data_IF_389462975097
#
_entry.id   IF_389462975097
#
_cell.length_a   1.000
_cell.length_b   1.000
_cell.length_c   1.000
_cell.angle_alpha   90.00
_cell.angle_beta   90.00
_cell.angle_gamma   90.00
#
_symmetry.space_group_name_H-M   'P 1'
#
loop_
_entity.id
_entity.type
_entity.pdbx_description
1 polymer ?
#
# COMPACT_ATOMS: atom_id res chain seq x y z
N UNK A 1 -7.38 -12.72 -11.64
CA UNK A 1 -9.07 -12.95 -11.58
C UNK A 1 -9.21 -11.34 -11.72
N UNK A 2 -10.45 -11.20 -13.11
CA UNK A 2 -10.21 -9.89 -13.25
C UNK A 2 -11.43 -9.63 -13.25
N UNK A 3 -12.56 -8.56 -12.53
CA UNK A 3 -13.85 -8.47 -12.61
C UNK A 3 -13.93 -7.76 -14.23
N UNK A 4 -14.88 -8.19 -14.97
CA UNK A 4 -15.07 -7.48 -16.51
C UNK A 4 -16.39 -6.62 -17.11
N UNK A 5 -18.15 -7.17 -15.64
CA UNK A 5 -18.73 -6.64 -16.21
C UNK A 5 -18.74 -6.03 -14.93
N UNK A 6 -18.22 -5.11 -13.93
CA UNK A 6 -18.74 -4.31 -12.91
C UNK A 6 -18.48 -2.80 -13.11
N UNK A 7 -19.51 -2.43 -12.81
CA UNK A 7 -19.87 -0.54 -12.32
C UNK A 7 -18.80 -0.21 -11.19
N UNK A 8 -18.28 0.78 -11.31
CA UNK A 8 -17.23 1.14 -10.51
C UNK A 8 -17.78 2.41 -9.66
N UNK A 9 -18.25 2.24 -8.28
CA UNK A 9 -18.84 3.45 -7.39
C UNK A 9 -17.62 3.67 -7.00
N UNK A 10 -18.09 4.87 -6.58
CA UNK A 10 -16.52 5.92 -5.94
C UNK A 10 -17.19 6.38 -4.88
N UNK A 11 -16.87 6.15 -3.59
CA UNK A 11 -17.16 6.44 -2.03
C UNK A 11 -17.17 8.25 -1.98
N UNK A 12 -18.05 9.17 -1.47
CA UNK A 12 -17.58 11.03 -1.45
C UNK A 12 -16.31 11.21 -1.78
N UNK A 13 -16.01 10.63 -0.09
CA UNK A 13 -14.40 10.74 0.40
C UNK A 13 -14.02 9.85 0.23
N UNK A 14 -12.12 10.14 -0.47
CA UNK A 14 -11.29 9.17 -0.13
C UNK A 14 -10.36 8.82 0.43
N UNK A 15 -10.22 7.14 0.64
CA UNK A 15 -9.45 7.00 2.17
C UNK A 15 -10.43 6.32 3.46
N UNK A 16 -9.90 5.80 4.53
CA UNK A 16 -11.20 5.67 5.23
C UNK A 16 -12.06 4.01 5.52
N UNK A 17 -12.96 4.66 6.14
CA UNK A 17 -14.11 3.71 6.07
C UNK A 17 -15.20 3.81 5.15
N UNK A 18 -15.20 4.92 4.21
CA UNK A 18 -16.59 5.36 3.20
C UNK A 18 -16.65 4.68 2.45
N UNK A 19 -16.12 3.83 2.03
CA UNK A 19 -16.46 2.86 1.11
C UNK A 19 -16.99 1.55 1.71
N UNK A 20 -16.48 0.75 2.70
CA UNK A 20 -17.55 0.17 3.39
C UNK A 20 -18.95 0.46 3.93
N UNK A 21 -19.18 1.63 4.56
CA UNK A 21 -20.28 2.64 4.33
C UNK A 21 -21.32 2.24 3.15
N UNK A 22 -20.90 3.04 2.20
CA UNK A 22 -21.28 2.81 1.14
C UNK A 22 -21.64 1.20 0.45
N UNK A 23 -21.09 0.12 0.68
CA UNK A 23 -21.06 -1.02 0.46
C UNK A 23 -22.04 -1.13 1.05
N UNK A 24 -22.17 -1.71 2.51
CA UNK A 24 -23.17 -1.50 3.27
C UNK A 24 -24.57 -0.97 3.12
N UNK A 25 -24.29 0.18 2.71
CA UNK A 25 -25.99 1.08 2.73
C UNK A 25 -26.36 0.62 1.15
N UNK A 26 -25.77 0.28 -0.03
CA UNK A 26 -26.57 0.39 -0.80
C UNK A 26 -26.34 -1.26 -1.41
N UNK A 27 -26.00 -1.92 -0.46
CA UNK A 27 -26.19 -3.28 -0.40
C UNK A 27 -24.88 -4.12 -1.47
N UNK A 28 -24.28 -3.49 -2.37
CA UNK A 28 -23.53 -3.91 -2.71
C UNK A 28 -22.72 -4.88 -2.59
N UNK A 29 -21.96 -5.44 -4.41
CA UNK A 29 -21.44 -6.86 -4.09
C UNK A 29 -19.89 -7.44 -3.68
N UNK A 30 -19.50 -5.98 -3.54
CA UNK A 30 -17.88 -5.86 -3.06
C UNK A 30 -17.49 -3.93 -2.63
N UNK A 31 -16.37 -4.10 -2.25
CA UNK A 31 -16.19 -3.02 -1.57
C UNK A 31 -14.58 -3.27 -1.72
N UNK A 32 -14.22 -1.96 -2.13
CA UNK A 32 -12.45 -1.97 -2.56
C UNK A 32 -11.63 -0.82 -1.90
N UNK A 33 -10.74 -1.19 -0.68
CA UNK A 33 -10.28 -0.33 0.30
C UNK A 33 -8.51 -0.92 0.72
N UNK A 34 -7.92 -0.19 1.44
CA UNK A 34 -6.90 -0.58 2.07
C UNK A 34 -7.40 -1.55 3.16
N UNK A 35 -5.90 -2.64 2.49
CA UNK A 35 -6.50 -4.21 3.16
C UNK A 35 -6.79 -3.99 4.60
N UNK A 36 -6.03 -3.03 5.17
CA UNK A 36 -6.16 -2.93 7.20
C UNK A 36 -7.50 -2.43 7.33
N UNK A 37 -7.98 -1.61 6.50
CA UNK A 37 -9.09 -1.24 7.06
C UNK A 37 -10.14 -2.06 6.78
N UNK A 38 -10.04 -3.40 5.21
CA UNK A 38 -11.01 -4.17 5.06
C UNK A 38 -11.00 -5.22 5.81
N UNK A 39 -10.08 -5.63 6.91
CA UNK A 39 -9.75 -6.47 7.91
C UNK A 39 -9.81 -6.45 8.93
N UNK A 40 -9.73 -5.00 9.38
CA UNK A 40 -10.71 -4.78 10.74
C UNK A 40 -12.02 -4.98 10.63
N UNK A 41 -12.66 -4.42 9.61
CA UNK A 41 -13.84 -4.77 9.40
C UNK A 41 -14.49 -5.97 9.76
N UNK A 42 -14.07 -6.81 8.44
CA UNK A 42 -14.45 -8.20 8.31
C UNK A 42 -14.00 -9.09 9.59
N UNK A 43 -13.65 -8.54 10.82
CA UNK A 43 -13.17 -8.78 12.26
C UNK A 43 -14.07 -8.86 12.68
N UNK A 44 -15.05 -7.86 12.54
CA UNK A 44 -16.27 -7.57 14.10
C UNK A 44 -17.55 -8.07 12.92
N UNK A 45 -17.12 -8.11 11.74
CA UNK A 45 -18.46 -9.06 10.96
C UNK A 45 -18.53 -10.01 10.46
N UNK A 46 -19.04 -11.04 11.12
CA UNK A 46 -18.64 -12.82 10.64
C UNK A 46 -19.28 -12.92 8.85
N UNK A 47 -20.56 -12.44 9.13
CA UNK A 47 -20.68 -12.66 7.39
C UNK A 47 -20.13 -12.00 6.15
N UNK A 48 -18.77 -11.24 6.54
CA UNK A 48 -18.12 -10.73 5.66
C UNK A 48 -16.88 -11.72 5.71
N UNK A 49 -15.96 -11.24 4.41
CA UNK A 49 -14.53 -11.84 4.21
C UNK A 49 -13.87 -11.04 3.16
N UNK A 50 -12.42 -10.81 3.46
CA UNK A 50 -11.83 -10.19 2.77
C UNK A 50 -11.48 -10.90 2.10
N UNK A 51 -11.23 -10.72 0.63
CA UNK A 51 -10.82 -11.38 -0.72
C UNK A 51 -9.12 -11.84 -0.49
N UNK A 52 -8.57 -13.25 -0.82
CA UNK A 52 -7.51 -13.26 -0.70
C UNK A 52 -6.50 -12.98 -1.86
N UNK A 53 -5.29 -11.93 -1.69
CA UNK A 53 -4.62 -11.33 -2.87
C UNK A 53 -4.48 -9.90 -2.35
N UNK A 54 -4.35 -9.20 -3.41
CA UNK A 54 -4.65 -7.97 -4.26
C UNK A 54 -5.26 -7.48 -5.33
N UNK A 55 -5.63 -6.74 -6.17
CA UNK A 55 -5.43 -5.93 -6.95
C UNK A 55 -4.52 -5.04 -7.76
N UNK A 56 -4.09 -4.42 -6.32
CA UNK A 56 -3.01 -3.21 -6.65
C UNK A 56 -2.56 -3.50 -5.10
N UNK A 57 -1.07 -2.85 -5.62
CA UNK A 57 -0.41 -2.85 -4.69
C UNK A 57 0.64 -1.19 -4.72
N UNK A 58 1.00 -0.65 -3.87
CA UNK A 58 1.64 0.51 -3.12
C UNK A 58 3.18 0.68 -3.38
N UNK A 59 3.66 0.42 -3.78
CA UNK A 59 5.46 0.06 -3.60
C UNK A 59 5.87 1.51 -3.08
N UNK A 60 7.17 1.28 -2.04
CA UNK A 60 6.89 2.54 -1.08
C UNK A 60 8.75 2.98 -1.97
N UNK A 61 8.98 3.96 -2.41
CA UNK A 61 10.36 4.15 -3.15
C UNK A 61 10.97 5.57 -2.67
N UNK A 62 12.39 5.35 -2.06
CA UNK A 62 12.34 7.13 -1.82
C UNK A 62 12.67 8.16 -3.27
N UNK A 63 11.84 9.24 -2.84
CA UNK A 63 11.89 9.80 -4.53
C UNK A 63 13.20 11.28 -4.05
N UNK A 64 13.77 12.11 -4.87
CA UNK A 64 14.14 13.42 -5.19
C UNK A 64 13.41 13.89 -6.10
N UNK A 65 14.09 15.39 -5.79
CA UNK A 65 13.43 16.81 -6.91
C UNK A 65 13.99 16.63 -7.68
N UNK A 66 13.44 16.72 -9.00
CA UNK A 66 13.78 17.02 -10.24
C UNK A 66 13.83 18.87 -10.41
N UNK A 67 15.59 18.69 -10.57
CA UNK A 67 16.13 20.27 -10.56
C UNK A 67 16.65 20.33 -11.98
N UNK A 68 16.09 21.42 -12.95
CA UNK A 68 16.18 21.36 -14.20
C UNK A 68 17.73 22.11 -14.59
N UNK A 69 18.65 21.27 -15.61
CA UNK A 69 19.90 21.59 -16.09
C UNK A 69 20.96 20.33 -15.36
N UNK A 70 20.27 19.92 -13.74
CA UNK A 70 21.12 19.45 -13.01
C UNK A 70 21.12 17.55 -13.32
N UNK A 71 22.89 16.99 -13.37
CA UNK A 71 22.73 15.82 -13.55
C UNK A 71 21.79 15.04 -12.31
N UNK A 72 21.44 13.84 -12.44
CA UNK A 72 20.46 13.40 -11.60
C UNK A 72 20.87 11.81 -11.21
N UNK A 73 21.83 11.75 -11.79
CA UNK A 73 22.77 10.29 -11.67
C UNK A 73 23.34 9.95 -10.17
N UNK A 74 24.15 10.80 -10.04
CA UNK A 74 24.58 11.16 -8.40
C UNK A 74 23.39 10.88 -7.49
N UNK A 75 22.49 11.56 -7.35
CA UNK A 75 21.45 11.86 -6.37
C UNK A 75 20.97 10.39 -6.28
N UNK A 76 20.58 9.89 -7.58
CA UNK A 76 20.07 8.68 -7.71
C UNK A 76 20.85 7.35 -7.16
N UNK A 77 21.86 7.26 -7.76
CA UNK A 77 22.69 6.08 -7.19
C UNK A 77 22.77 6.63 -5.78
N UNK A 78 22.90 7.64 -4.78
CA UNK A 78 23.27 7.47 -3.02
C UNK A 78 21.46 7.38 -2.82
N UNK A 79 20.37 7.77 -3.12
CA UNK A 79 19.39 6.83 -2.76
C UNK A 79 19.32 5.08 -2.53
N UNK A 80 19.52 4.96 -4.09
CA UNK A 80 19.49 3.40 -4.21
C UNK A 80 20.85 2.40 -3.39
N UNK A 81 21.79 3.07 -3.31
CA UNK A 81 22.91 2.68 -2.25
C UNK A 81 22.42 2.66 -0.87
N UNK A 82 21.62 3.70 -0.49
CA UNK A 82 21.54 4.08 1.21
C UNK A 82 20.41 3.58 1.26
N UNK A 83 18.97 2.98 0.76
CA UNK A 83 18.03 2.38 0.63
C UNK A 83 18.61 0.56 0.76
N UNK A 84 19.11 0.51 -0.47
CA UNK A 84 19.66 -0.67 -0.07
C UNK A 84 20.68 -1.52 1.49
N UNK A 85 22.17 -0.44 1.93
CA UNK A 85 22.02 -0.28 3.07
C UNK A 85 20.63 -0.87 4.31
N UNK A 86 19.55 0.46 4.20
CA UNK A 86 19.32 0.41 5.27
C UNK A 86 17.73 -0.92 5.40
N UNK A 87 18.27 -1.84 4.26
CA UNK A 87 17.35 -3.10 4.04
C UNK A 87 18.05 -4.12 4.67
N UNK A 88 19.34 -4.04 3.43
CA UNK A 88 20.55 -5.11 4.35
C UNK A 88 20.77 -5.09 5.96
N UNK A 89 20.74 -3.68 6.26
CA UNK A 89 21.04 -3.32 8.10
C UNK A 89 20.08 -4.20 9.01
N UNK A 90 18.76 -4.35 8.27
CA UNK A 90 17.76 -4.38 9.21
C UNK A 90 16.75 -3.01 9.98
N UNK A 91 17.68 -1.81 9.17
CA UNK A 91 17.26 -0.98 9.75
C UNK A 91 15.79 -0.52 9.66
N UNK A 92 14.95 -0.37 8.51
CA UNK A 92 13.53 -0.63 7.99
C UNK A 92 12.74 -1.36 8.98
N UNK A 93 13.46 -2.57 8.67
CA UNK A 93 12.11 -3.57 9.52
C UNK A 93 11.95 -3.15 10.63
N UNK A 94 13.41 -2.57 11.57
CA UNK A 94 12.77 -1.82 13.04
C UNK A 94 12.26 -1.28 13.19
N UNK A 95 12.33 0.24 11.97
CA UNK A 95 11.96 1.48 12.11
C UNK A 95 10.11 1.17 12.09
N UNK A 96 9.79 0.20 10.94
CA UNK A 96 8.29 -0.21 10.85
C UNK A 96 7.88 -1.01 12.19
N UNK A 97 8.78 -1.63 12.61
CA UNK A 97 8.07 -2.71 14.06
C UNK A 97 8.01 -1.21 15.40
N UNK A 98 8.95 -0.13 15.29
CA UNK A 98 8.78 1.13 16.56
C UNK A 98 7.85 2.13 16.04
N UNK A 99 7.42 1.80 14.83
CA UNK A 99 6.17 3.09 14.34
C UNK A 99 5.28 2.07 14.52
N UNK A 100 4.71 1.39 14.55
CA UNK A 100 3.42 0.09 14.58
C UNK A 100 2.86 0.65 13.08
N UNK A 101 3.80 0.45 11.80
CA UNK A 101 3.49 0.07 10.92
C UNK A 101 3.69 -1.32 10.01
N UNK A 102 2.25 -1.55 9.22
CA UNK A 102 2.74 -3.14 9.06
C UNK A 102 2.96 -3.14 7.30
N UNK A 103 4.03 -3.47 7.01
CA UNK A 103 4.45 -3.25 5.73
C UNK A 103 5.66 -4.43 5.59
N UNK A 104 5.70 -5.17 4.19
CA UNK A 104 6.64 -5.97 3.88
C UNK A 104 8.19 -4.89 3.05
N UNK A 105 9.70 -5.60 3.88
CA UNK A 105 10.70 -4.95 3.56
C UNK A 105 10.88 -5.80 2.07
N UNK A 106 11.00 -4.99 1.11
CA UNK A 106 11.71 -5.65 0.04
C UNK A 106 13.17 -6.25 0.33
N UNK A 107 13.58 -7.49 -0.64
CA UNK A 107 15.08 -8.01 0.36
C UNK A 107 15.58 -7.06 -0.36
N UNK A 108 17.08 -6.96 0.17
CA UNK A 108 18.61 -6.42 -0.74
C UNK A 108 18.90 -6.91 -2.04
N UNK A 109 18.97 -5.95 -2.32
CA UNK A 109 19.68 -6.49 -3.91
C UNK A 109 20.85 -7.33 -3.75
N UNK A 110 20.85 -8.15 -4.69
CA UNK A 110 22.09 -9.09 -4.89
C UNK A 110 23.34 -8.20 -5.12
N UNK A 111 24.69 -8.68 -4.35
CA UNK A 111 25.74 -7.94 -4.56
C UNK A 111 26.48 -8.34 -6.05
#
# INVERSE_FOLDING_TARGET
RTIKQATLLRAATGGGTAMIEMFVNDRLDVASGVRQQLDAYAKDHPGMRVMPGHFQEIMQAMGMPRVEGQPKVAGAHYLAAFVEEMKASGFIAAALKRSDQIAEVAPPAAK
#
